data_IF_519451152179
#
_entry.id   IF_519451152179
#
_cell.length_a   1.000
_cell.length_b   1.000
_cell.length_c   1.000
_cell.angle_alpha   90.00
_cell.angle_beta   90.00
_cell.angle_gamma   90.00
#
_symmetry.space_group_name_H-M   'P 1'
#
loop_
_entity.id
_entity.type
_entity.pdbx_description
1 polymer ?
#
# COMPACT_ATOMS: atom_id res chain seq x y z
N UNK A 1 7.23 0.00 -15.36
CA UNK A 1 6.48 -0.05 -14.32
C UNK A 1 6.11 1.42 -14.27
N UNK A 2 4.66 1.56 -13.92
CA UNK A 2 4.02 3.76 -13.39
C UNK A 2 3.89 3.15 -11.76
N UNK A 3 3.67 4.11 -11.28
CA UNK A 3 3.19 4.40 -10.34
C UNK A 3 2.57 5.29 -9.24
N UNK A 4 2.04 5.81 -8.54
CA UNK A 4 1.61 7.02 -8.02
C UNK A 4 1.41 7.23 -6.85
N UNK A 5 1.64 7.97 -6.37
CA UNK A 5 1.18 8.04 -4.35
C UNK A 5 -0.28 8.84 -4.23
N UNK A 6 -0.75 7.92 -3.70
CA UNK A 6 -2.11 9.00 -3.26
C UNK A 6 -2.58 9.15 -1.89
N UNK A 7 -3.27 10.30 -1.25
CA UNK A 7 -3.91 10.10 -0.18
C UNK A 7 -5.18 9.81 0.24
N UNK A 8 -5.47 9.25 1.17
CA UNK A 8 -6.96 8.91 1.17
C UNK A 8 -7.13 9.50 2.37
N UNK A 9 -8.92 10.05 2.69
CA UNK A 9 -9.54 11.35 3.51
C UNK A 9 -9.33 11.22 4.69
N UNK A 10 -8.97 10.24 5.05
CA UNK A 10 -8.12 9.44 6.48
C UNK A 10 -6.32 9.75 7.38
N UNK A 11 -6.63 10.55 5.55
CA UNK A 11 -4.69 10.53 5.92
C UNK A 11 -3.60 9.38 5.18
N UNK A 12 -4.34 8.07 5.28
CA UNK A 12 -3.41 7.06 5.01
C UNK A 12 -2.80 7.06 3.20
N UNK A 13 -1.80 7.14 3.26
CA UNK A 13 -0.84 7.16 1.86
C UNK A 13 -1.00 5.62 1.42
N UNK A 14 -0.98 5.49 -0.41
CA UNK A 14 -1.24 4.23 -0.69
C UNK A 14 -0.32 4.58 -2.03
N UNK A 15 0.42 3.58 -2.29
CA UNK A 15 0.50 3.34 -3.46
C UNK A 15 -0.06 2.63 -4.68
N UNK A 16 -0.51 3.68 -5.73
CA UNK A 16 -1.09 2.86 -7.08
C UNK A 16 -0.24 2.20 -8.34
N UNK A 17 -0.25 0.91 -8.39
CA UNK A 17 0.95 0.69 -9.53
C UNK A 17 -0.03 0.22 -10.65
N UNK A 18 0.89 0.37 -12.14
CA UNK A 18 0.16 0.50 -13.28
C UNK A 18 1.03 -0.69 -14.04
N UNK A 19 0.74 -1.93 -14.30
CA UNK A 19 1.89 -3.10 -14.68
C UNK A 19 0.99 -3.11 -16.14
N UNK A 20 1.53 -2.82 -17.28
CA UNK A 20 1.08 -2.92 -18.54
C UNK A 20 -1.10 -2.96 -18.70
N UNK A 21 -1.57 -1.96 -18.01
CA UNK A 21 -3.10 -1.61 -17.59
C UNK A 21 -3.57 -2.67 -16.70
N UNK A 22 -2.86 -3.15 -16.12
CA UNK A 22 -3.05 -3.90 -14.48
C UNK A 22 -3.22 -3.33 -12.88
N UNK A 23 -3.81 -3.19 -12.55
CA UNK A 23 -3.73 -1.68 -11.53
C UNK A 23 -3.40 -2.71 -9.90
N UNK A 24 -2.77 -2.34 -9.29
CA UNK A 24 -2.85 -2.51 -8.00
C UNK A 24 -2.48 -1.73 -7.13
N UNK A 25 -2.83 -1.65 -5.74
CA UNK A 25 -2.97 -0.87 -4.58
C UNK A 25 -2.26 -0.89 -3.50
N UNK A 26 -1.41 -0.61 -2.85
CA UNK A 26 -1.09 -0.80 -1.61
C UNK A 26 -0.86 -0.36 -0.74
N UNK A 27 -1.07 -0.12 0.68
CA UNK A 27 -0.25 1.19 1.33
C UNK A 27 1.15 1.88 1.46
N UNK A 28 1.17 2.35 1.54
CA UNK A 28 2.84 3.33 1.28
C UNK A 28 3.56 2.84 2.78
N UNK A 29 3.61 2.50 3.74
CA UNK A 29 3.81 2.36 5.14
C UNK A 29 4.59 0.92 5.11
N UNK A 30 6.09 0.76 5.19
CA UNK A 30 6.67 -0.53 5.42
C UNK A 30 5.81 -1.18 6.63
N UNK A 31 5.37 -2.13 6.70
CA UNK A 31 5.10 -2.95 8.04
C UNK A 31 5.89 -3.01 9.29
N UNK A 32 7.41 -3.10 8.68
CA UNK A 32 8.70 -2.98 9.52
C UNK A 32 8.78 -2.05 10.50
N UNK A 33 8.95 -0.95 9.68
CA UNK A 33 9.29 0.43 10.65
C UNK A 33 8.76 1.76 10.43
N UNK A 34 7.50 1.32 9.38
CA UNK A 34 6.77 2.78 8.91
C UNK A 34 7.95 3.44 7.70
N UNK A 35 8.80 2.87 6.82
CA UNK A 35 9.75 3.31 6.51
C UNK A 35 8.47 3.57 4.78
N UNK A 36 8.30 4.61 3.71
CA UNK A 36 7.66 5.45 2.54
C UNK A 36 8.58 4.02 1.82
N UNK A 37 7.57 3.08 1.07
CA UNK A 37 7.49 2.30 0.21
C UNK A 37 7.34 2.83 -1.30
N UNK A 38 6.89 4.49 -1.56
CA UNK A 38 6.93 4.84 -2.70
C UNK A 38 8.09 5.42 -3.66
N UNK A 39 9.34 5.17 -3.05
CA UNK A 39 10.63 5.38 -3.05
C UNK A 39 11.36 3.98 -3.29
N UNK A 40 10.70 3.27 -3.40
CA UNK A 40 11.54 1.56 -3.32
C UNK A 40 11.79 0.77 -4.99
N UNK A 41 12.80 0.32 -4.97
CA UNK A 41 12.61 -0.48 -6.59
C UNK A 41 11.05 -1.33 -6.73
N UNK A 42 11.22 -1.39 -7.92
CA UNK A 42 9.81 -2.50 -8.20
C UNK A 42 10.09 -3.23 -9.21
N UNK A 43 10.13 -4.59 -9.38
CA UNK A 43 10.88 -5.53 -10.09
C UNK A 43 9.07 -6.00 -10.32
N UNK A 44 8.85 -6.34 -11.71
CA UNK A 44 7.44 -7.13 -11.77
C UNK A 44 7.04 -6.45 -10.61
N UNK A 45 6.18 -7.80 -9.87
CA UNK A 45 5.57 -8.19 -8.62
C UNK A 45 5.98 -7.19 -7.35
N UNK A 46 7.40 -6.92 -7.06
CA UNK A 46 7.78 -7.31 -6.15
C UNK A 46 8.57 -6.02 -6.12
N UNK A 47 8.03 -4.88 -5.10
CA UNK A 47 8.52 -3.51 -4.38
C UNK A 47 9.71 -4.21 -3.15
N UNK A 48 10.71 -3.65 -3.33
CA UNK A 48 11.77 -3.23 -2.20
C UNK A 48 11.36 -2.06 -1.33
N UNK A 49 11.72 -2.52 -0.05
CA UNK A 49 11.58 -1.37 0.97
C UNK A 49 13.18 -0.54 0.45
N UNK A 50 13.32 0.86 0.43
CA UNK A 50 14.38 1.28 0.37
C UNK A 50 15.20 1.07 1.75
N UNK A 51 14.39 1.67 2.61
CA UNK A 51 15.32 1.06 4.25
C UNK A 51 15.98 0.00 4.52
N UNK A 52 15.12 -1.25 4.34
CA UNK A 52 15.98 -2.47 5.14
C UNK A 52 15.91 -3.94 3.88
N UNK A 53 15.79 -3.22 2.76
CA UNK A 53 15.36 -4.40 1.70
C UNK A 53 14.75 -5.39 2.03
N UNK A 54 13.17 -5.10 2.65
CA UNK A 54 12.51 -6.05 2.74
C UNK A 54 11.72 -5.96 0.96
N UNK A 55 10.81 -7.38 0.79
CA UNK A 55 10.25 -7.76 -0.44
C UNK A 55 8.95 -7.42 -0.24
N UNK A 56 8.17 -7.43 -1.02
CA UNK A 56 6.83 -7.25 -0.74
C UNK A 56 5.92 -7.82 -2.15
N UNK A 57 5.04 -8.43 -2.12
CA UNK A 57 4.42 -8.89 -4.04
C UNK A 57 3.01 -7.93 -3.36
N UNK A 58 3.12 -6.78 -4.69
CA UNK A 58 2.47 -6.47 -4.83
C UNK A 58 0.76 -6.62 -5.09
N UNK A 59 0.76 -8.10 -5.36
CA UNK A 59 -0.94 -8.02 -5.88
C UNK A 59 -1.63 -8.62 -3.99
N UNK A 60 -0.32 -8.97 -3.19
CA UNK A 60 -1.50 -9.57 -2.07
C UNK A 60 -0.67 -9.09 -0.84
N UNK A 61 0.29 -8.25 -1.22
CA UNK A 61 1.05 -7.41 0.37
C UNK A 61 2.31 -8.52 0.85
N UNK A 62 2.15 -9.68 0.61
CA UNK A 62 2.78 -10.90 1.06
C UNK A 62 4.12 -10.07 1.29
N UNK A 63 5.17 -10.06 2.27
CA UNK A 63 6.68 -10.70 2.34
C UNK A 63 7.09 -11.51 2.17
N UNK A 64 7.99 -11.56 1.25
CA UNK A 64 9.19 -12.72 0.45
C UNK A 64 10.04 -13.35 1.41
N UNK A 65 10.24 -12.93 2.55
CA UNK A 65 10.86 -13.20 3.33
C UNK A 65 10.52 -13.61 5.23
N UNK A 66 9.44 -13.28 4.70
CA UNK A 66 8.25 -13.48 6.04
C UNK A 66 6.69 -13.93 6.01
N UNK A 67 6.58 -14.54 6.35
CA UNK A 67 4.92 -14.74 6.36
C UNK A 67 4.01 -13.74 7.53
N UNK A 68 5.16 -13.19 8.01
CA UNK A 68 3.65 -12.66 9.44
C UNK A 68 4.02 -11.11 8.82
N UNK A 69 4.83 -10.89 8.10
CA UNK A 69 4.80 -9.91 7.56
C UNK A 69 3.76 -9.59 6.23
N UNK A 70 2.63 -8.33 6.34
CA UNK A 70 1.84 -8.37 5.23
C UNK A 70 1.37 -6.53 4.89
N UNK A 71 1.87 -6.26 3.51
CA UNK A 71 0.96 -4.99 3.96
C UNK A 71 -0.45 -5.05 3.21
N UNK A 72 -1.33 -4.18 3.54
CA UNK A 72 -2.66 -4.05 3.14
C UNK A 72 -2.68 -3.15 1.88
N UNK A 73 -3.57 -4.57 1.15
CA UNK A 73 -3.95 -4.27 -0.11
C UNK A 73 -5.54 -3.59 -0.06
N UNK A 74 -5.57 -2.75 -1.51
CA UNK A 74 -6.82 -2.18 -1.63
C UNK A 74 -7.21 -2.59 -3.67
N UNK A 75 -8.52 -3.44 -3.30
CA UNK A 75 -8.50 -3.61 -4.74
C UNK A 75 -9.01 -2.38 -5.40
N UNK A 76 -8.58 -2.30 -6.68
CA UNK A 76 -8.85 -1.26 -7.82
C UNK A 76 -9.50 -1.54 -8.49
N UNK A 77 -10.39 -0.72 -8.79
CA UNK A 77 -12.04 -0.82 -10.00
C UNK A 77 -11.42 0.03 -10.78
N UNK A 78 -12.02 -0.09 -12.10
CA UNK A 78 -11.81 1.20 -13.00
C UNK A 78 -13.22 1.37 -13.47
N UNK A 79 -13.10 2.38 -13.89
CA UNK A 79 -14.97 3.42 -13.90
C UNK A 79 -14.71 4.32 -14.37
N UNK A 80 -15.58 4.64 -15.33
CA UNK A 80 -15.68 5.83 -16.19
C UNK A 80 -14.00 6.69 -16.24
N UNK A 81 -13.15 6.04 -16.41
CA UNK A 81 -11.70 6.26 -16.99
C UNK A 81 -11.30 7.02 -15.93
N UNK A 82 -11.72 6.31 -14.64
CA UNK A 82 -11.06 6.56 -13.22
C UNK A 82 -10.62 5.34 -12.40
N UNK A 83 -9.57 5.35 -11.78
CA UNK A 83 -9.65 4.54 -10.89
C UNK A 83 -9.85 4.56 -9.79
N UNK A 84 -11.06 3.75 -8.61
CA UNK A 84 -11.21 3.71 -7.49
C UNK A 84 -10.56 2.68 -5.97
N UNK A 85 -10.31 2.64 -5.63
CA UNK A 85 -9.93 2.45 -4.47
C UNK A 85 -10.85 1.40 -3.14
N UNK A 86 -11.42 0.33 -3.59
CA UNK A 86 -12.12 -0.12 -2.10
C UNK A 86 -11.31 -0.22 -0.72
N UNK A 87 -11.87 1.07 0.15
CA UNK A 87 -11.54 1.01 1.12
C UNK A 87 -12.53 0.04 2.29
N UNK A 88 -11.83 -0.68 3.14
CA UNK A 88 -12.56 -0.80 4.20
C UNK A 88 -13.65 -0.06 4.59
N UNK A 89 -14.52 0.22 5.05
CA UNK A 89 -15.86 0.70 5.78
C UNK A 89 -15.07 1.20 6.55
N UNK A 90 -14.77 2.86 6.75
CA UNK A 90 -14.27 4.23 7.62
C UNK A 90 -15.56 3.19 8.45
N UNK A 91 -15.56 2.74 9.64
CA UNK A 91 -15.89 2.95 10.76
C UNK A 91 -15.97 4.25 11.75
N UNK A 92 -16.63 4.93 11.89
CA UNK A 92 -16.63 6.70 11.86
C UNK A 92 -16.13 7.00 13.66
N UNK A 93 -15.32 5.89 14.10
CA UNK A 93 -15.20 6.22 15.84
C UNK A 93 -14.16 5.79 16.38
N UNK A 94 -13.22 5.17 15.75
CA UNK A 94 -11.65 5.23 16.13
C UNK A 94 -10.52 6.70 16.27
N UNK A 95 -10.95 7.37 16.75
CA UNK A 95 -10.00 8.38 16.59
C UNK A 95 -8.79 7.85 17.87
N UNK A 96 -7.80 7.38 17.61
CA UNK A 96 -6.64 6.99 17.98
C UNK A 96 -5.98 8.15 18.82
N UNK A 97 -6.52 8.52 19.92
CA UNK A 97 -6.03 9.49 21.25
C UNK A 97 -6.18 8.54 22.22
N UNK A 98 -5.51 7.54 22.69
CA UNK A 98 -4.54 7.55 24.44
C UNK A 98 -3.34 8.01 24.23
N UNK A 99 -3.14 9.41 24.97
CA UNK A 99 -1.87 9.45 25.67
C UNK A 99 -1.46 8.00 26.65
N UNK A 100 -0.90 7.87 26.77
CA UNK A 100 0.03 7.09 27.91
C UNK A 100 -0.12 7.46 29.55
N UNK A 101 -1.08 7.26 30.18
CA UNK A 101 -1.23 7.79 31.78
C UNK A 101 0.49 7.29 32.37
#
# INVERSE_FOLDING_TARGET
MRRKLVFLQDGQSVIVFNLGGQFFAMENSCPHAGASLAGGSCVEHVISCPSHGLRFDIRNGQCTSSSSLRIRTYEVVVADKQLWLRTPALNPGTNGTTLPQ
#
